data_IF_942730741953
#
_entry.id   IF_942730741953
#
_cell.length_a   1.000
_cell.length_b   1.000
_cell.length_c   1.000
_cell.angle_alpha   90.00
_cell.angle_beta   90.00
_cell.angle_gamma   90.00
#
_symmetry.space_group_name_H-M   'P 1'
#
loop_
_entity.id
_entity.type
_entity.pdbx_description
1 polymer ?
#
# COMPACT_ATOMS: atom_id res chain seq x y z
N UNK A 1 -12.96 4.41 21.18
CA UNK A 1 -12.62 3.84 22.22
C UNK A 1 -13.67 3.82 23.08
N UNK A 2 -14.44 4.66 23.63
CA UNK A 2 -15.48 3.92 24.49
C UNK A 2 -16.33 2.90 24.37
N UNK A 3 -16.50 2.25 23.59
CA UNK A 3 -16.60 0.66 23.28
C UNK A 3 -15.84 -0.28 23.69
N UNK A 4 -14.58 -0.17 23.02
CA UNK A 4 -13.89 -1.45 23.31
C UNK A 4 -12.26 -0.83 24.77
N UNK A 5 -12.66 -1.74 26.01
CA UNK A 5 -12.20 -1.58 26.65
C UNK A 5 -10.53 -1.00 27.17
N UNK A 6 -9.99 -2.11 26.02
CA UNK A 6 -8.35 -2.19 25.66
C UNK A 6 -7.73 -0.98 25.11
N UNK A 7 -9.02 -0.39 24.01
CA UNK A 7 -8.71 1.28 23.72
C UNK A 7 -8.77 1.95 24.71
N UNK A 8 -8.99 1.67 26.03
CA UNK A 8 -8.93 2.92 26.95
C UNK A 8 -7.78 2.13 27.86
N UNK A 9 -7.23 1.56 27.60
CA UNK A 9 -5.96 1.08 28.69
C UNK A 9 -4.64 1.87 28.77
N UNK A 10 -4.30 2.86 29.57
CA UNK A 10 -3.28 3.82 29.23
C UNK A 10 -2.13 2.88 29.18
N UNK A 11 -1.47 1.35 28.97
CA UNK A 11 -0.42 1.00 28.54
C UNK A 11 -1.30 1.05 26.77
N UNK A 12 -2.09 0.96 26.21
CA UNK A 12 -2.00 0.99 24.89
C UNK A 12 -1.51 1.77 23.87
N UNK A 13 -0.43 2.22 23.74
CA UNK A 13 0.35 3.30 22.96
C UNK A 13 0.57 2.16 21.64
N UNK A 14 0.14 3.17 20.59
CA UNK A 14 0.98 3.06 19.66
C UNK A 14 1.85 4.32 18.67
N UNK A 15 2.94 3.90 17.73
CA UNK A 15 3.14 4.50 17.14
C UNK A 15 2.24 5.39 15.71
N UNK A 16 1.66 4.07 15.29
CA UNK A 16 0.57 4.50 14.30
C UNK A 16 -0.34 3.80 14.25
N UNK A 17 -1.59 4.45 13.49
CA UNK A 17 -2.79 3.72 13.14
C UNK A 17 -2.81 3.80 11.82
N UNK A 18 -3.30 3.00 11.08
CA UNK A 18 -3.97 3.09 9.63
C UNK A 18 -5.14 2.80 9.80
N UNK A 19 -6.16 2.82 9.40
CA UNK A 19 -7.98 2.88 9.37
C UNK A 19 -8.24 3.03 8.18
N UNK A 20 -9.31 2.06 7.67
CA UNK A 20 -10.17 2.13 6.55
C UNK A 20 -11.83 2.43 7.68
N UNK A 21 -12.95 3.24 6.69
CA UNK A 21 -14.34 3.44 6.72
C UNK A 21 -15.04 2.03 6.66
N UNK A 22 -14.65 1.61 5.64
CA UNK A 22 -16.05 0.93 4.73
C UNK A 22 -15.18 -0.11 4.07
N UNK A 23 -16.04 -1.47 3.80
CA UNK A 23 -15.72 -2.52 2.75
C UNK A 23 -15.20 -2.23 1.61
N UNK A 24 -14.70 -3.26 0.41
CA UNK A 24 -14.98 -2.70 -0.99
C UNK A 24 -16.41 -2.61 -1.42
N UNK A 25 -16.59 -1.93 -2.58
CA UNK A 25 -17.92 -2.29 -3.35
C UNK A 25 -18.13 -3.69 -3.92
N UNK A 26 -16.93 -3.69 -4.62
CA UNK A 26 -17.35 -4.67 -5.75
C UNK A 26 -17.25 -6.05 -4.93
N UNK A 27 -16.87 -6.06 -3.64
CA UNK A 27 -17.50 -7.61 -3.16
C UNK A 27 -18.40 -7.77 -2.15
N UNK A 28 -19.30 -8.80 -1.96
CA UNK A 28 -19.91 -8.87 -0.21
C UNK A 28 -18.90 -8.81 0.56
N UNK A 29 -19.47 -7.49 1.53
CA UNK A 29 -18.62 -7.56 3.17
C UNK A 29 -18.95 -8.45 4.02
N UNK A 30 -17.63 -9.09 4.15
CA UNK A 30 -17.23 -9.85 5.10
C UNK A 30 -15.89 -9.79 5.95
N UNK A 31 -15.32 -10.26 7.28
CA UNK A 31 -14.84 -10.04 8.00
C UNK A 31 -13.19 -10.22 7.53
N UNK A 32 -13.06 -11.15 6.45
CA UNK A 32 -11.57 -11.52 5.70
C UNK A 32 -11.34 -10.30 5.12
N UNK A 33 -12.05 -8.84 4.41
CA UNK A 33 -12.47 -8.38 3.39
C UNK A 33 -12.23 -7.17 3.68
N UNK A 34 -11.92 -7.05 5.73
CA UNK A 34 -12.16 -5.45 6.08
C UNK A 34 -10.53 -4.84 5.91
N UNK A 35 -10.72 -3.71 5.69
CA UNK A 35 -9.60 -2.96 5.33
C UNK A 35 -9.17 -2.27 7.03
N UNK A 36 -7.80 -1.56 7.26
CA UNK A 36 -6.77 -2.36 6.47
C UNK A 36 -6.62 -3.79 6.38
N UNK A 37 -5.89 -4.29 5.47
CA UNK A 37 -5.63 -5.78 5.35
C UNK A 37 -4.15 -6.00 6.22
N UNK A 38 -3.28 -7.02 5.97
CA UNK A 38 -2.01 -7.46 6.54
C UNK A 38 -1.73 -6.45 6.44
N UNK A 39 -1.10 -5.76 5.26
CA UNK A 39 0.39 -4.48 5.01
C UNK A 39 -0.71 -3.36 4.29
N UNK A 40 -1.72 -3.30 4.11
CA UNK A 40 -2.24 -2.18 2.75
C UNK A 40 -3.74 -1.98 3.31
N UNK A 41 -3.85 -0.63 2.73
CA UNK A 41 -5.46 -0.47 2.74
C UNK A 41 -5.55 0.60 1.64
N UNK A 42 -6.60 0.27 1.15
CA UNK A 42 -6.99 0.98 -0.49
C UNK A 42 -8.28 1.88 -0.88
N UNK A 43 -8.16 2.69 -0.80
CA UNK A 43 -8.94 3.76 -1.22
C UNK A 43 -8.74 3.64 -2.86
N UNK A 44 -9.90 3.11 -3.75
CA UNK A 44 -9.85 2.97 -5.27
C UNK A 44 -10.15 1.90 -5.71
N UNK A 45 -9.79 1.46 -6.99
CA UNK A 45 -9.89 0.10 -7.60
C UNK A 45 -9.03 -0.24 -8.93
N UNK A 46 -8.67 -1.40 -8.88
CA UNK A 46 -8.08 -1.69 -9.30
C UNK A 46 -7.95 -2.47 -10.74
N UNK A 47 -8.10 -2.05 -11.81
CA UNK A 47 -8.97 -1.96 -13.21
C UNK A 47 -8.08 -3.41 -13.75
N UNK A 48 -6.78 -3.78 -13.44
CA UNK A 48 -6.00 -4.92 -14.30
C UNK A 48 -6.19 -5.97 -13.29
N UNK A 49 -7.18 -6.18 -12.15
CA UNK A 49 -7.40 -7.54 -11.09
C UNK A 49 -7.23 -8.79 -12.04
N UNK A 50 -8.00 -8.89 -13.54
CA UNK A 50 -8.02 -10.19 -13.90
C UNK A 50 -7.21 -10.75 -14.65
N UNK A 51 -6.27 -10.01 -15.61
CA UNK A 51 -4.63 -10.22 -15.52
C UNK A 51 -3.59 -10.24 -14.93
N UNK A 52 -4.00 -9.55 -13.45
CA UNK A 52 -2.82 -9.73 -12.05
C UNK A 52 -3.04 -10.92 -11.65
N UNK A 53 -4.65 -11.66 -11.59
CA UNK A 53 -4.48 -12.84 -10.79
C UNK A 53 -4.34 -13.58 -11.69
N UNK A 54 -3.94 -13.68 -12.82
CA UNK A 54 -3.48 -14.62 -13.84
C UNK A 54 -2.19 -14.89 -13.83
N UNK A 55 -1.47 -13.94 -13.96
CA UNK A 55 -0.28 -13.57 -13.72
C UNK A 55 0.62 -14.28 -12.61
N UNK A 56 -0.45 -14.07 -11.22
CA UNK A 56 0.36 -14.22 -10.07
C UNK A 56 0.07 -15.89 -10.04
N UNK A 57 -0.98 -16.65 -10.27
CA UNK A 57 -1.30 -18.24 -10.60
C UNK A 57 -0.35 -18.29 -11.36
N UNK A 58 0.37 -17.52 -12.67
CA UNK A 58 1.56 -18.58 -13.23
C UNK A 58 2.81 -18.61 -12.82
N UNK A 59 3.37 -17.38 -12.23
CA UNK A 59 4.20 -16.97 -10.96
C UNK A 59 4.40 -18.41 -9.91
N UNK A 60 3.03 -19.03 -9.32
CA UNK A 60 3.32 -19.97 -8.40
C UNK A 60 3.99 -20.85 -8.58
N UNK A 61 4.28 -21.35 -9.74
CA UNK A 61 5.31 -22.87 -9.92
C UNK A 61 6.98 -22.57 -9.74
N UNK A 62 7.29 -21.00 -9.55
CA UNK A 62 8.34 -20.54 -9.12
C UNK A 62 8.66 -20.35 -7.86
N UNK A 63 7.80 -20.35 -6.82
CA UNK A 63 7.66 -20.32 -5.47
C UNK A 63 8.65 -21.66 -4.94
N UNK A 64 8.85 -22.69 -5.11
CA UNK A 64 9.41 -23.69 -4.92
C UNK A 64 10.74 -22.99 -4.26
N UNK A 65 11.33 -22.35 -5.26
CA UNK A 65 12.26 -22.14 -5.83
C UNK A 65 12.63 -20.96 -4.50
N UNK A 66 12.35 -20.40 -4.03
CA UNK A 66 12.33 -19.28 -3.17
C UNK A 66 12.35 -19.74 -1.53
N UNK A 67 10.85 -20.54 -1.64
CA UNK A 67 10.39 -21.31 -0.24
C UNK A 67 10.35 -22.88 0.13
N UNK A 68 10.87 -23.67 -0.72
CA UNK A 68 11.21 -25.20 -0.96
C UNK A 68 9.71 -25.69 -0.17
N UNK A 69 9.51 -26.34 0.47
CA UNK A 69 8.55 -26.65 0.68
C UNK A 69 7.17 -26.62 1.21
N UNK A 70 7.81 -25.25 2.09
CA UNK A 70 6.65 -24.63 2.63
C UNK A 70 6.13 -23.81 1.18
N UNK A 71 6.53 -23.40 0.08
CA UNK A 71 5.65 -23.08 -1.27
C UNK A 71 4.22 -23.56 -1.20
N UNK A 72 4.26 -24.78 -0.72
CA UNK A 72 2.59 -25.57 -0.57
C UNK A 72 1.55 -24.97 0.31
N UNK A 73 1.86 -24.62 1.05
CA UNK A 73 0.97 -23.69 2.02
C UNK A 73 0.70 -22.19 1.79
N UNK A 74 1.43 -22.32 0.78
CA UNK A 74 1.39 -20.05 0.06
C UNK A 74 0.07 -20.44 -1.10
N UNK A 75 0.13 -21.44 -1.81
CA UNK A 75 -0.36 -21.65 -3.34
C UNK A 75 -1.78 -21.94 -2.69
N UNK A 76 -2.86 -21.35 -3.27
CA UNK A 76 -2.86 -20.51 -4.10
C UNK A 76 -3.03 -18.95 -3.33
N UNK A 77 -1.79 -18.11 -4.05
CA UNK A 77 -1.49 -17.06 -3.07
C UNK A 77 -2.55 -15.47 -3.84
N UNK A 78 -3.55 -15.67 -4.67
CA UNK A 78 -4.57 -14.75 -5.04
C UNK A 78 -5.83 -15.85 -5.10
N UNK A 79 -6.66 -14.86 -5.03
CA UNK A 79 -8.15 -15.62 -4.69
C UNK A 79 -9.33 -14.83 -5.49
N UNK A 80 -9.55 -15.36 -6.35
CA UNK A 80 -10.83 -14.77 -7.47
C UNK A 80 -12.16 -13.92 -6.89
N UNK A 81 -12.02 -14.95 -5.89
CA UNK A 81 -13.31 -14.52 -4.76
C UNK A 81 -13.17 -13.19 -3.70
N UNK A 82 -12.39 -13.32 -3.83
CA UNK A 82 -11.48 -11.82 -2.62
C UNK A 82 -11.45 -10.59 -3.99
N UNK A 83 -11.61 -9.18 -2.94
CA UNK A 83 -11.52 -8.11 -3.67
C UNK A 83 -9.98 -7.81 -4.18
N UNK A 84 -10.08 -6.77 -5.06
CA UNK A 84 -8.44 -6.25 -5.68
C UNK A 84 -7.90 -6.02 -4.85
N UNK A 85 -8.15 -5.31 -3.71
CA UNK A 85 -7.30 -4.49 -2.32
C UNK A 85 -7.04 -5.89 -1.74
N UNK A 86 -7.60 -7.23 -1.44
CA UNK A 86 -6.91 -8.32 -0.81
C UNK A 86 -6.20 -8.82 -1.32
N UNK A 87 -5.86 -8.98 -2.86
CA UNK A 87 -5.28 -9.98 -3.62
C UNK A 87 -3.95 -8.95 -4.02
N UNK A 88 -3.72 -7.77 -4.09
CA UNK A 88 -2.91 -7.14 -3.99
C UNK A 88 -1.95 -6.97 -2.79
N UNK A 89 -3.04 -6.75 -1.69
CA UNK A 89 -2.27 -7.27 -0.22
C UNK A 89 -1.39 -8.65 -0.43
N UNK A 90 -1.94 -9.68 -0.37
CA UNK A 90 -1.53 -10.74 -0.63
C UNK A 90 -0.22 -11.21 -1.42
N UNK A 91 -0.24 -10.61 -2.50
CA UNK A 91 0.84 -9.91 -3.77
C UNK A 91 2.32 -9.02 -3.14
N UNK A 92 1.56 -8.11 -2.24
CA UNK A 92 2.52 -7.25 -1.33
C UNK A 92 3.08 -8.31 -0.06
N UNK A 93 1.93 -8.93 0.21
CA UNK A 93 2.85 -10.13 1.42
C UNK A 93 3.74 -10.98 1.56
N UNK A 94 3.00 -11.57 0.28
CA UNK A 94 4.57 -12.86 -0.77
C UNK A 94 5.62 -11.60 -1.04
N UNK A 95 5.73 -10.73 -1.76
CA UNK A 95 6.99 -10.14 -1.97
C UNK A 95 7.92 -9.64 -0.72
N UNK A 96 7.48 -9.32 0.29
CA UNK A 96 8.01 -8.84 1.66
C UNK A 96 8.21 -9.72 2.51
N UNK A 97 7.83 -10.46 2.32
CA UNK A 97 8.16 -11.91 3.27
C UNK A 97 8.60 -12.77 2.32
N UNK A 98 9.55 -12.50 1.00
CA UNK A 98 10.15 -13.19 0.56
C UNK A 98 11.68 -11.99 0.02
N UNK A 99 11.42 -11.23 1.23
CA UNK A 99 12.87 -10.44 1.31
C UNK A 99 12.81 -9.10 0.50
N UNK A 100 11.70 -8.55 -0.03
CA UNK A 100 12.03 -6.86 -0.53
C UNK A 100 11.61 -5.87 0.74
N UNK A 101 11.76 -4.87 0.61
CA UNK A 101 11.04 -3.80 1.08
C UNK A 101 10.13 -3.66 0.60
N UNK A 102 9.00 -3.09 1.45
CA UNK A 102 7.80 -2.82 1.06
C UNK A 102 7.79 -1.69 0.12
N UNK A 103 8.16 -0.57 0.65
CA UNK A 103 8.42 0.21 -0.79
C UNK A 103 8.36 -0.24 -1.66
N UNK A 104 9.49 -0.72 -2.14
CA UNK A 104 10.28 -1.51 -2.86
C UNK A 104 9.36 -2.24 -3.98
N UNK A 105 8.89 -3.15 -2.90
CA UNK A 105 7.69 -4.09 -3.87
C UNK A 105 6.10 -3.58 -4.03
N UNK A 106 6.11 -2.07 -3.33
CA UNK A 106 4.72 -1.30 -3.84
C UNK A 106 4.92 -0.72 -5.15
N UNK A 107 6.11 -0.13 -5.21
CA UNK A 107 6.95 0.74 -6.44
C UNK A 107 7.03 -0.28 -8.16
N UNK A 108 7.27 -1.66 -7.42
CA UNK A 108 6.84 -2.50 -8.42
C UNK A 108 5.73 -2.91 -8.66
N UNK A 109 4.74 -3.39 -8.03
CA UNK A 109 3.66 -2.87 -8.20
C UNK A 109 2.73 -2.19 -8.44
N UNK A 110 2.65 -0.94 -8.10
CA UNK A 110 2.25 0.18 -8.73
C UNK A 110 3.28 1.08 -9.50
N UNK A 111 3.93 0.60 -9.93
CA UNK A 111 5.05 2.27 -10.85
C UNK A 111 4.16 3.33 -11.27
N UNK A 112 4.69 4.47 -10.93
CA UNK A 112 4.82 5.55 -11.23
C UNK A 112 4.78 5.73 -13.25
N UNK A 113 4.13 6.56 -13.97
CA UNK A 113 4.30 6.57 -15.19
C UNK A 113 5.93 7.14 -16.07
N UNK A 114 6.80 6.15 -15.71
CA UNK A 114 8.47 6.36 -15.85
C UNK A 114 8.47 6.32 -17.31
N UNK A 115 7.82 6.31 -18.96
CA UNK A 115 7.94 5.98 -19.82
C UNK A 115 7.91 7.87 -20.22
N UNK A 116 8.85 8.00 -21.09
CA UNK A 116 8.60 9.80 -21.69
C UNK A 116 8.34 10.38 -20.30
N UNK A 117 9.53 10.41 -19.46
CA UNK A 117 9.29 11.41 -18.57
C UNK A 117 10.20 12.26 -18.32
N UNK A 118 10.47 13.39 -18.55
CA UNK A 118 11.30 14.58 -18.85
C UNK A 118 11.37 15.01 -17.28
N UNK A 119 11.16 14.34 -16.04
CA UNK A 119 11.69 14.56 -15.20
C UNK A 119 12.49 13.40 -14.61
N UNK A 120 12.64 12.46 -15.51
CA UNK A 120 13.18 11.22 -15.04
C UNK A 120 14.63 11.17 -15.92
N UNK A 121 14.76 12.33 -17.27
CA UNK A 121 15.66 11.85 -17.98
C UNK A 121 17.24 12.39 -17.07
N UNK A 122 17.39 13.07 -15.71
CA UNK A 122 18.63 13.11 -15.55
C UNK A 122 18.33 11.71 -14.31
N UNK A 123 17.99 11.27 -15.05
CA UNK A 123 18.15 10.54 -13.71
C UNK A 123 17.96 8.50 -14.51
N UNK A 124 18.63 7.96 -15.14
CA UNK A 124 18.70 6.43 -15.88
C UNK A 124 18.81 5.48 -15.00
N UNK A 125 19.16 5.94 -13.90
CA UNK A 125 18.74 4.38 -12.59
C UNK A 125 18.01 4.14 -12.45
N UNK A 126 16.81 5.06 -12.51
CA UNK A 126 15.53 4.82 -12.19
C UNK A 126 14.56 4.58 -13.22
N UNK A 127 14.84 5.38 -14.32
CA UNK A 127 14.12 4.27 -14.85
C UNK A 127 14.50 2.96 -15.48
N UNK A 128 15.64 2.56 -15.54
CA UNK A 128 16.44 1.22 -15.54
C UNK A 128 15.45 0.12 -14.39
N UNK A 129 15.59 1.01 -13.41
CA UNK A 129 14.81 0.09 -12.01
C UNK A 129 12.89 -0.05 -12.52
N UNK A 130 12.63 0.60 -13.49
CA UNK A 130 11.39 0.38 -13.63
C UNK A 130 11.33 -0.38 -15.04
N UNK A 131 12.44 0.03 -15.37
CA UNK A 131 12.23 -1.26 -16.50
C UNK A 131 12.56 -2.56 -16.45
N UNK A 132 13.70 -2.76 -15.40
CA UNK A 132 13.63 -4.15 -14.51
C UNK A 132 12.42 -4.65 -14.24
N UNK A 133 12.12 -3.62 -13.17
CA UNK A 133 10.81 -4.27 -12.44
C UNK A 133 9.49 -4.85 -13.65
N UNK A 134 9.33 -3.75 -14.55
CA UNK A 134 8.62 -4.28 -15.51
C UNK A 134 8.71 -5.30 -16.04
N UNK A 135 9.33 -6.08 -16.33
CA UNK A 135 10.15 -7.19 -17.23
C UNK A 135 9.69 -8.45 -16.00
N UNK A 136 9.67 -7.87 -14.95
CA UNK A 136 9.92 -9.61 -13.83
C UNK A 136 8.46 -9.31 -12.97
N UNK A 137 7.51 -8.26 -13.41
CA UNK A 137 6.16 -8.25 -12.23
C UNK A 137 5.09 -7.12 -13.38
N UNK A 138 4.15 -8.32 -13.55
CA UNK A 138 2.81 -6.90 -13.99
C UNK A 138 2.35 -5.68 -12.99
N UNK A 139 2.39 -4.75 -13.38
CA UNK A 139 2.01 -4.01 -12.87
C UNK A 139 0.42 -3.93 -12.40
N UNK A 140 -0.43 -3.92 -10.82
CA UNK A 140 -1.46 -3.37 -10.62
C UNK A 140 -2.09 -1.73 -10.91
N UNK A 141 -3.17 -1.90 -11.88
CA UNK A 141 -3.41 -0.48 -12.37
C UNK A 141 -4.44 -0.26 -12.16
N UNK A 142 -4.72 0.88 -11.93
CA UNK A 142 -6.08 1.69 -11.69
C UNK A 142 -6.54 3.02 -10.10
N UNK A 143 -7.21 3.65 -10.18
CA UNK A 143 -7.16 4.39 -9.66
C UNK A 143 -6.96 4.42 -8.01
N UNK A 144 -5.55 4.64 -7.41
CA UNK A 144 -5.63 4.34 -6.04
C UNK A 144 -4.55 4.82 -5.45
N UNK A 145 -5.57 4.96 -3.75
CA UNK A 145 -4.89 5.62 -2.88
C UNK A 145 -4.26 4.26 -1.90
N UNK A 146 -3.46 3.77 -1.83
CA UNK A 146 -2.51 3.09 -0.69
C UNK A 146 -1.63 3.61 0.24
N UNK A 147 -2.53 3.33 1.48
CA UNK A 147 -1.58 3.47 2.59
C UNK A 147 -1.10 1.72 2.90
N UNK A 148 0.10 2.15 3.94
CA UNK A 148 0.91 0.46 3.75
C UNK A 148 1.64 0.74 5.45
N UNK A 149 1.88 -0.24 6.08
CA UNK A 149 2.52 -0.49 6.65
C UNK A 149 2.60 -2.01 7.16
N UNK A 150 4.32 -2.42 7.87
CA UNK A 150 5.07 -3.48 7.48
C UNK A 150 5.74 -3.55 9.29
N UNK A 151 5.07 -2.53 9.70
CA UNK A 151 5.78 -2.56 11.39
C UNK A 151 6.65 -1.53 11.34
N UNK A 152 7.72 -1.51 10.33
CA UNK A 152 8.91 -0.64 10.36
C UNK A 152 8.66 0.47 9.64
N UNK A 153 7.83 0.68 8.74
CA UNK A 153 7.30 1.84 7.60
C UNK A 153 6.14 1.87 7.87
N UNK A 154 5.70 3.04 7.46
CA UNK A 154 4.44 3.50 7.10
C UNK A 154 4.24 4.38 6.58
N UNK A 155 3.49 4.26 5.25
CA UNK A 155 3.34 5.57 4.28
C UNK A 155 2.16 5.62 3.69
N UNK A 156 2.27 6.17 2.21
CA UNK A 156 1.17 5.92 1.43
C UNK A 156 1.90 6.73 0.23
N UNK A 157 1.17 5.86 -1.08
CA UNK A 157 1.09 6.00 -2.65
C UNK A 157 0.27 6.42 -3.25
N UNK A 158 0.11 6.61 -3.85
CA UNK A 158 -0.60 7.11 -5.29
C UNK A 158 -0.22 6.31 -6.21
N UNK A 159 -1.46 5.98 -7.18
CA UNK A 159 -1.66 5.16 -8.53
C UNK A 159 -0.66 6.47 -9.68
N UNK A 160 -0.30 5.72 -10.99
CA UNK A 160 0.40 6.52 -11.96
C UNK A 160 -0.10 7.89 -12.62
N UNK A 161 -1.27 7.94 -12.35
CA UNK A 161 -1.89 8.89 -12.92
C UNK A 161 -2.66 10.04 -11.73
N UNK A 162 -2.50 9.91 -10.63
CA UNK A 162 -3.03 10.07 -9.05
C UNK A 162 -4.28 10.90 -9.25
N UNK A 163 -5.09 9.78 -9.68
CA UNK A 163 -6.63 9.95 -9.44
C UNK A 163 -7.09 9.68 -8.34
N UNK A 164 -6.44 9.28 -7.08
CA UNK A 164 -7.20 9.41 -6.08
C UNK A 164 -6.78 10.47 -5.75
N UNK A 165 -7.52 10.98 -4.77
CA UNK A 165 -6.60 11.91 -3.53
C UNK A 165 -5.92 11.67 -2.62
N UNK A 166 -5.06 12.60 -1.96
CA UNK A 166 -3.85 11.92 -1.33
C UNK A 166 -3.55 13.57 -0.14
N UNK A 167 -4.17 13.73 0.83
CA UNK A 167 -3.52 14.70 1.59
C UNK A 167 -2.60 14.48 3.02
N UNK A 168 -1.88 14.91 2.99
CA UNK A 168 -1.26 14.95 4.38
C UNK A 168 -1.16 16.40 5.09
N UNK A 169 -0.55 16.02 6.21
CA UNK A 169 0.08 17.37 6.70
C UNK A 169 1.06 16.63 8.12
N UNK A 170 2.19 18.01 8.42
CA UNK A 170 2.67 17.70 10.30
C UNK A 170 2.60 18.62 11.09
N UNK A 171 2.30 18.29 12.16
CA UNK A 171 2.33 19.11 13.47
C UNK A 171 3.09 19.28 13.94
N UNK A 172 3.13 20.61 14.56
CA UNK A 172 4.55 20.73 15.69
C UNK A 172 4.68 19.86 16.68
N UNK A 173 3.90 19.00 17.20
CA UNK A 173 3.97 17.98 18.72
C UNK A 173 4.14 16.67 17.81
N UNK A 174 4.72 16.38 16.32
CA UNK A 174 5.58 15.63 15.80
C UNK A 174 4.79 14.47 14.77
N UNK A 175 3.68 14.62 14.48
CA UNK A 175 2.36 13.46 14.32
C UNK A 175 2.57 14.14 12.97
N UNK A 176 2.41 13.19 11.76
CA UNK A 176 2.15 12.99 10.03
C UNK A 176 0.75 12.53 10.12
N UNK A 177 -0.46 13.02 9.16
CA UNK A 177 -1.14 12.62 8.70
C UNK A 177 -2.00 12.56 7.84
N UNK A 178 -2.39 11.27 7.52
CA UNK A 178 -2.71 11.07 5.95
C UNK A 178 -3.41 10.82 5.84
N UNK A 179 -4.08 11.21 4.49
CA UNK A 179 -5.87 10.53 4.47
C UNK A 179 -6.33 11.01 2.88
N UNK A 180 -7.42 10.33 2.33
CA UNK A 180 -8.01 10.50 1.20
C UNK A 180 -8.37 12.03 0.88
N UNK A 181 -9.16 13.17 2.34
CA UNK A 181 -9.05 14.29 2.34
C UNK A 181 -8.56 14.67 3.79
N UNK A 182 -9.30 15.95 3.29
CA UNK A 182 -9.03 16.88 4.73
C UNK A 182 -9.51 16.18 5.86
N UNK A 183 -9.72 16.43 7.49
CA UNK A 183 -10.56 16.63 8.25
C UNK A 183 -10.60 14.64 8.60
N UNK A 184 -10.24 14.27 8.24
CA UNK A 184 -10.23 12.45 9.06
C UNK A 184 -9.90 12.67 10.17
N UNK A 185 -9.29 13.55 10.75
CA UNK A 185 -8.30 13.66 12.26
C UNK A 185 -8.64 14.89 12.75
N UNK A 186 -9.13 14.86 13.64
CA UNK A 186 -9.28 16.40 14.69
C UNK A 186 -8.06 16.95 14.82
N UNK A 187 -8.10 17.85 14.36
CA UNK A 187 -6.88 18.96 14.69
C UNK A 187 -6.70 20.36 15.57
N UNK A 188 -8.00 20.10 15.83
CA UNK A 188 -8.22 21.37 17.03
C UNK A 188 -7.58 21.16 18.44
N UNK A 189 -6.50 22.42 18.30
CA UNK A 189 -5.73 23.06 19.33
C UNK A 189 -4.42 21.73 19.11
N UNK A 190 -3.86 22.00 17.95
CA UNK A 190 -2.96 21.47 17.46
C UNK A 190 -2.21 22.20 16.15
N UNK A 191 -0.97 22.81 16.03
CA UNK A 191 -0.34 23.66 15.26
C UNK A 191 0.26 22.59 14.12
N UNK A 192 -0.66 22.83 12.85
CA UNK A 192 0.00 22.39 11.77
C UNK A 192 1.33 22.97 11.17
N UNK A 193 2.55 22.86 11.09
CA UNK A 193 3.61 22.90 10.55
C UNK A 193 2.99 23.50 8.66
N UNK A 194 3.25 21.86 8.44
CA UNK A 194 3.17 21.50 7.14
C UNK A 194 2.00 20.58 6.24
N UNK A 195 2.04 21.22 5.45
CA UNK A 195 0.08 20.43 4.38
C UNK A 195 0.76 20.46 3.08
N UNK A 196 0.60 19.22 2.62
CA UNK A 196 0.63 18.66 1.22
C UNK A 196 -0.68 18.17 0.66
N UNK A 197 0.04 17.60 -0.82
CA UNK A 197 -0.87 16.64 -1.70
C UNK A 197 0.01 15.17 -1.97
N UNK A 198 -0.14 14.15 -2.26
CA UNK A 198 0.80 13.78 -2.93
C UNK A 198 0.14 14.11 -4.71
N UNK A 199 1.44 13.63 -5.61
CA UNK A 199 0.36 14.22 -6.64
C UNK A 199 1.23 12.65 -7.45
N UNK A 200 0.71 12.20 -9.10
CA UNK A 200 1.05 11.51 -9.42
C UNK A 200 2.17 10.22 -9.58
N UNK A 201 1.86 8.93 -8.86
CA UNK A 201 3.22 8.20 -8.72
C UNK A 201 4.06 8.44 -7.37
N UNK A 202 3.51 9.34 -6.59
CA UNK A 202 4.02 9.74 -5.29
C UNK A 202 4.35 8.91 -4.39
N UNK A 203 4.80 8.26 -3.54
CA UNK A 203 5.21 7.99 -2.00
C UNK A 203 5.84 8.92 -1.31
N UNK A 204 4.76 8.59 0.11
CA UNK A 204 5.73 8.88 1.12
C UNK A 204 5.53 7.73 2.29
N UNK A 205 7.15 7.75 2.72
CA UNK A 205 7.14 6.53 4.17
C UNK A 205 7.81 7.73 5.32
N UNK A 206 7.45 6.54 6.57
CA UNK A 206 7.95 7.61 7.87
C UNK A 206 8.75 5.77 8.19
N UNK A 207 9.98 5.92 8.60
CA UNK A 207 10.68 4.82 9.07
C UNK A 207 10.36 4.94 10.69
N UNK A 208 9.42 4.21 11.02
CA UNK A 208 9.12 4.24 12.99
C UNK A 208 10.61 3.81 13.66
N UNK A 209 11.57 3.69 13.32
CA UNK A 209 13.10 3.64 13.92
C UNK A 209 13.46 4.81 13.63
N UNK A 210 13.73 5.60 12.99
CA UNK A 210 14.64 6.63 12.41
C UNK A 210 13.69 8.26 12.75
N UNK A 211 12.46 8.04 12.94
CA UNK A 211 11.16 8.98 13.67
C UNK A 211 11.15 10.07 12.43
#
# INVERSE_FOLDING_TARGET
>A
AQYYADLRDPRFAVSFAVYHRRFSTNTLPRWPLAQPMRLLGHNGEINTLLGNLNWAKASEAGLEDVWGEAAADLIPVVNPDFSDSANLDATLELMVRSGRSITDSLITLVPEAFRNQPDLDSRPDVTAMYEFNAGIQEPWDGPALLVFADGKRVGATLDRNGLRPARWCTTADGFVIMGSETGVVDLSGKTVVEKGRLGPGQMVAVDLERG
#
